data_IF_426624179393
#
_entry.id   IF_426624179393
#
_cell.length_a   1.000
_cell.length_b   1.000
_cell.length_c   1.000
_cell.angle_alpha   90.00
_cell.angle_beta   90.00
_cell.angle_gamma   90.00
#
_symmetry.space_group_name_H-M   'P 1'
#
loop_
_entity.id
_entity.type
_entity.pdbx_description
1 polymer ?
#
# COMPACT_ATOMS: atom_id res chain seq x y z
N UNK A 1 -6.63 2.03 19.52
CA UNK A 1 -5.48 2.80 19.94
C UNK A 1 -4.99 3.91 19.03
N UNK A 2 -5.41 5.16 18.91
CA UNK A 2 -4.82 6.37 18.23
C UNK A 2 -4.06 6.49 16.94
N UNK A 3 -2.99 5.48 17.17
CA UNK A 3 -1.77 5.54 15.53
C UNK A 3 -1.63 3.63 15.50
N UNK A 4 -1.78 3.21 16.42
CA UNK A 4 -1.21 1.31 16.51
C UNK A 4 -2.01 0.58 15.48
N UNK A 5 -3.58 0.14 15.62
CA UNK A 5 -3.52 -0.49 14.06
C UNK A 5 -5.48 0.33 13.79
N UNK A 6 -6.08 -0.85 12.94
CA UNK A 6 -6.86 -0.58 12.07
C UNK A 6 -7.84 -1.80 12.38
N UNK A 7 -7.78 -3.06 12.82
CA UNK A 7 -7.71 -4.31 12.81
C UNK A 7 -9.14 -4.67 11.90
N UNK A 8 -10.32 -3.79 12.25
CA UNK A 8 -11.33 -4.19 11.32
C UNK A 8 -11.36 -3.73 10.02
N UNK A 9 -10.37 -2.49 9.43
CA UNK A 9 -10.37 -2.10 8.31
C UNK A 9 -9.55 -3.21 7.27
N UNK A 10 -8.66 -4.03 7.88
CA UNK A 10 -7.84 -4.78 7.86
C UNK A 10 -8.28 -6.13 7.22
N UNK A 11 -9.35 -6.57 8.06
CA UNK A 11 -10.44 -7.69 7.79
C UNK A 11 -11.28 -7.19 6.79
N UNK A 12 -11.40 -5.70 6.48
CA UNK A 12 -12.28 -5.61 5.56
C UNK A 12 -11.91 -5.87 4.00
N UNK A 13 -10.38 -5.54 3.82
CA UNK A 13 -9.51 -5.28 3.06
C UNK A 13 -9.56 -6.94 2.64
N UNK A 14 -9.01 -7.72 3.23
CA UNK A 14 -8.86 -9.40 2.82
C UNK A 14 -9.98 -9.71 2.38
N UNK A 15 -11.02 -9.09 3.49
CA UNK A 15 -12.36 -9.78 2.71
C UNK A 15 -12.68 -9.43 1.55
N UNK A 16 -12.22 -8.35 0.96
CA UNK A 16 -12.66 -7.61 -0.32
C UNK A 16 -11.72 -8.64 -1.56
N UNK A 17 -10.46 -8.54 -1.02
CA UNK A 17 -9.18 -10.06 -1.62
C UNK A 17 -9.78 -10.70 -2.10
N UNK A 18 -9.97 -10.91 -0.91
CA UNK A 18 -11.10 -12.88 -1.36
C UNK A 18 -12.05 -13.08 -2.05
N UNK A 19 -13.18 -12.07 -1.99
CA UNK A 19 -14.06 -11.94 -2.72
C UNK A 19 -13.67 -11.98 -4.45
N UNK A 20 -12.91 -11.31 -4.78
CA UNK A 20 -12.54 -11.00 -6.12
C UNK A 20 -11.75 -11.68 -6.54
N UNK A 21 -10.52 -12.07 -5.79
CA UNK A 21 -9.50 -13.02 -6.18
C UNK A 21 -9.44 -14.62 -5.47
N UNK A 22 -10.15 -14.70 -4.83
CA UNK A 22 -11.16 -16.23 -4.36
C UNK A 22 -9.89 -16.83 -3.29
N UNK A 23 -8.57 -16.44 -3.52
CA UNK A 23 -7.43 -16.49 -2.75
C UNK A 23 -6.82 -15.51 -2.12
N UNK A 24 -6.03 -15.42 -1.14
CA UNK A 24 -4.86 -14.53 -0.87
C UNK A 24 -3.32 -15.10 -0.52
N UNK A 25 -3.45 -16.49 -0.56
CA UNK A 25 -1.83 -16.76 -1.15
C UNK A 25 -1.20 -16.91 -2.15
N UNK A 26 -0.01 -16.90 -2.21
CA UNK A 26 0.52 -16.43 -3.19
C UNK A 26 0.07 -15.24 -4.12
N UNK A 27 -0.74 -13.69 -3.80
CA UNK A 27 -1.13 -13.01 -4.38
C UNK A 27 0.17 -12.09 -4.23
N UNK A 28 0.37 -11.16 -5.18
CA UNK A 28 1.36 -10.12 -5.31
C UNK A 28 0.88 -8.68 -4.87
N UNK A 29 0.33 -8.57 -3.56
CA UNK A 29 -0.39 -7.35 -2.70
C UNK A 29 1.04 -5.91 -2.90
N UNK A 30 0.42 -4.80 -3.54
CA UNK A 30 1.65 -3.65 -3.08
C UNK A 30 0.40 -2.84 -2.24
N UNK A 31 1.58 -2.37 -1.51
CA UNK A 31 0.92 -1.19 -0.49
C UNK A 31 1.40 0.25 -0.64
N UNK A 32 0.91 1.28 -1.35
CA UNK A 32 1.54 2.30 -1.68
C UNK A 32 0.96 3.56 -1.01
N UNK A 33 2.01 4.27 -0.24
CA UNK A 33 1.91 5.63 0.25
C UNK A 33 1.81 5.74 1.59
N UNK A 34 1.78 6.38 2.18
CA UNK A 34 2.30 6.62 3.73
C UNK A 34 1.87 5.49 4.70
N UNK A 35 2.71 4.74 4.89
CA UNK A 35 2.72 3.71 5.66
C UNK A 35 3.29 3.73 6.88
N UNK A 36 4.20 5.03 7.29
CA UNK A 36 4.71 4.88 8.50
C UNK A 36 3.10 5.59 9.45
N UNK A 37 2.80 6.66 9.03
CA UNK A 37 1.40 6.82 9.91
C UNK A 37 0.47 6.07 9.28
N UNK A 38 0.00 5.29 8.46
CA UNK A 38 -0.94 4.41 8.17
C UNK A 38 -1.35 2.97 9.22
N UNK A 39 -2.43 3.14 10.06
CA UNK A 39 -2.24 2.22 11.18
C UNK A 39 -3.57 1.05 10.13
N UNK A 40 -4.23 1.56 8.50
CA UNK A 40 -4.56 0.43 7.88
C UNK A 40 -3.50 0.00 7.49
N UNK A 41 -2.13 0.48 6.63
CA UNK A 41 -1.08 -0.96 6.35
C UNK A 41 -0.17 -1.51 7.37
N UNK A 42 -0.37 -0.90 8.86
CA UNK A 42 0.07 -2.20 9.25
C UNK A 42 -0.53 -3.22 9.61
N UNK A 43 -1.94 -2.86 9.91
CA UNK A 43 -2.95 -4.42 10.20
C UNK A 43 -2.95 -4.37 8.84
N UNK A 44 -2.68 -4.79 7.82
CA UNK A 44 -3.32 -5.16 6.49
C UNK A 44 -1.57 -5.94 6.27
N UNK A 45 -0.75 -5.64 6.40
CA UNK A 45 1.08 -6.07 6.76
C UNK A 45 0.80 -7.22 7.28
N UNK A 46 0.25 -7.47 8.52
CA UNK A 46 0.24 -8.72 9.59
C UNK A 46 -1.21 -9.95 8.76
N UNK A 47 -2.30 -8.90 8.57
CA UNK A 47 -3.23 -10.09 7.95
C UNK A 47 -2.97 -10.61 6.37
N UNK A 48 -2.79 -9.83 5.64
CA UNK A 48 -1.93 -10.54 4.20
C UNK A 48 -0.72 -11.47 4.15
N UNK A 49 0.30 -10.88 5.23
CA UNK A 49 1.68 -11.78 5.19
C UNK A 49 1.18 -13.16 5.77
N UNK A 50 0.10 -12.66 6.78
CA UNK A 50 0.14 -14.41 7.38
C UNK A 50 -0.93 -15.44 7.00
N UNK A 51 -1.73 -14.49 5.77
CA UNK A 51 -2.38 -15.27 4.69
C UNK A 51 -2.05 -15.57 3.66
N UNK A 52 -0.87 -15.97 3.41
CA UNK A 52 0.72 -16.24 2.50
C UNK A 52 0.49 -15.41 1.28
N UNK A 53 0.16 -13.76 1.79
CA UNK A 53 0.62 -12.68 0.31
C UNK A 53 2.05 -12.40 -0.14
N UNK A 54 2.41 -12.36 -0.76
CA UNK A 54 3.73 -11.61 -1.36
C UNK A 54 3.37 -9.71 -1.21
N UNK A 55 4.09 -9.09 -0.29
CA UNK A 55 3.68 -7.67 0.12
C UNK A 55 4.58 -7.04 -0.43
N UNK A 56 4.33 -6.07 -1.00
CA UNK A 56 5.46 -5.09 -1.75
C UNK A 56 5.20 -3.54 -1.14
N UNK A 57 5.80 -2.87 0.11
CA UNK A 57 5.40 -1.48 0.38
C UNK A 57 6.42 -0.50 -0.54
N UNK A 58 5.39 0.60 -0.91
CA UNK A 58 6.02 1.42 -1.99
C UNK A 58 5.75 2.78 -1.47
N UNK A 59 6.51 3.82 -1.37
CA UNK A 59 6.38 5.56 -1.61
C UNK A 59 7.88 5.78 -1.26
N UNK A 60 7.63 7.42 -0.75
CA UNK A 60 9.02 7.97 -0.08
C UNK A 60 9.47 7.40 0.71
N UNK A 61 10.74 7.39 0.86
CA UNK A 61 11.56 6.87 1.87
C UNK A 61 11.27 7.29 3.26
N UNK A 62 11.06 8.53 3.08
CA UNK A 62 10.79 8.91 4.58
C UNK A 62 8.86 8.43 5.31
N UNK A 63 8.45 7.93 4.20
CA UNK A 63 7.38 7.54 4.60
C UNK A 63 7.33 5.91 4.62
N UNK A 64 8.34 5.22 4.25
CA UNK A 64 8.42 4.03 4.01
C UNK A 64 9.82 3.34 4.14
N UNK A 65 10.50 3.64 5.40
CA UNK A 65 11.57 3.21 5.82
C UNK A 65 11.80 1.79 5.52
N UNK A 66 13.26 1.11 5.34
CA UNK A 66 13.43 -0.12 4.98
C UNK A 66 13.49 -0.60 6.23
N UNK A 67 12.98 -0.23 7.49
CA UNK A 67 12.85 -1.11 8.91
C UNK A 67 12.07 -2.09 8.79
N UNK A 68 10.76 -1.68 7.42
CA UNK A 68 9.62 -2.35 7.45
C UNK A 68 9.92 -3.49 6.68
N UNK A 69 11.23 -3.86 5.95
CA UNK A 69 11.23 -5.14 5.60
C UNK A 69 12.10 -6.51 6.81
N UNK A 70 11.44 -5.85 7.82
CA UNK A 70 11.62 -6.80 9.28
C UNK A 70 10.56 -7.50 9.19
N UNK A 71 9.05 -6.89 8.81
CA UNK A 71 7.75 -7.53 8.97
C UNK A 71 8.05 -8.51 7.73
N UNK A 72 8.81 -9.05 7.08
CA UNK A 72 8.83 -9.87 5.60
C UNK A 72 8.36 -9.50 4.70
N UNK A 73 8.00 -7.81 4.35
CA UNK A 73 7.49 -7.25 3.33
C UNK A 73 9.26 -6.89 2.53
N UNK A 74 8.56 -6.53 1.32
CA UNK A 74 9.34 -6.45 0.22
C UNK A 74 9.34 -4.76 0.31
N UNK A 75 10.48 -3.91 0.57
CA UNK A 75 10.24 -2.10 0.25
C UNK A 75 10.78 -1.79 -1.15
N UNK A 76 10.59 -0.70 -1.56
CA UNK A 76 10.95 -0.19 -2.97
C UNK A 76 10.43 0.89 -2.96
N UNK A 77 11.19 2.06 -3.81
CA UNK A 77 10.99 3.77 -3.72
C UNK A 77 10.56 3.46 -5.74
N UNK A 78 10.42 2.94 -6.03
CA UNK A 78 10.38 2.85 -7.61
C UNK A 78 8.91 2.06 -7.79
N UNK A 79 7.64 2.81 -8.08
CA UNK A 79 6.62 2.30 -8.16
C UNK A 79 6.46 1.83 -9.83
N UNK A 80 7.40 1.62 -10.80
CA UNK A 80 7.07 0.54 -11.30
C UNK A 80 7.42 -0.92 -11.67
N UNK A 81 8.34 -1.26 -10.48
CA UNK A 81 8.85 -2.54 -10.21
C UNK A 81 7.74 -2.71 -8.67
N UNK A 82 7.42 -1.40 -7.95
CA UNK A 82 6.12 -2.27 -7.43
C UNK A 82 4.98 -2.79 -7.65
N UNK A 83 4.51 -2.47 -9.43
CA UNK A 83 3.46 -2.59 -10.02
C UNK A 83 3.50 -3.60 -10.65
N UNK A 84 4.43 -4.28 -10.98
CA UNK A 84 4.77 -5.02 -11.89
C UNK A 84 4.52 -6.27 -11.10
N UNK A 85 3.06 -6.94 -11.89
CA UNK A 85 3.07 -8.69 -11.52
C UNK A 85 1.96 -8.34 -10.47
N UNK A 86 1.52 -7.28 -9.90
CA UNK A 86 0.96 -7.09 -8.88
C UNK A 86 -0.70 -7.44 -9.02
N UNK A 87 -1.21 -8.52 -8.28
CA UNK A 87 -2.55 -8.36 -8.09
C UNK A 87 -3.69 -8.00 -7.24
N UNK A 88 -3.01 -6.98 -6.51
CA UNK A 88 -3.93 -5.88 -5.45
C UNK A 88 -2.89 -4.75 -5.81
N UNK A 89 -3.83 -3.36 -5.85
CA UNK A 89 -2.72 -2.27 -5.07
C UNK A 89 -3.68 -1.32 -4.09
N UNK A 90 -2.95 -1.75 -3.25
CA UNK A 90 -3.96 -0.89 -2.12
C UNK A 90 -3.43 0.71 -1.95
N UNK A 91 -3.97 1.13 -2.36
CA UNK A 91 -3.75 3.11 -2.00
C UNK A 91 -3.38 3.74 -0.85
N UNK A 92 -2.77 4.35 -0.20
CA UNK A 92 -2.72 4.92 0.89
C UNK A 92 -3.16 5.86 0.61
N UNK A 93 -3.85 7.28 1.59
CA UNK A 93 -3.82 8.97 1.86
C UNK A 93 -2.94 9.16 2.18
N UNK A 94 -2.42 9.82 2.11
CA UNK A 94 -1.17 10.90 2.57
C UNK A 94 -1.93 11.62 4.14
N UNK A 95 -1.17 11.29 5.28
CA UNK A 95 -1.99 11.23 6.37
C UNK A 95 -0.90 13.11 7.17
N UNK A 96 -1.32 14.21 6.59
CA UNK A 96 -0.59 15.53 6.47
C UNK A 96 -0.72 16.05 8.04
N UNK A 97 -1.91 15.37 8.91
CA UNK A 97 -1.89 15.57 9.97
C UNK A 97 -1.29 15.30 10.87
N UNK A 98 -0.48 13.62 10.74
CA UNK A 98 0.66 12.99 11.38
C UNK A 98 1.73 13.36 11.18
N UNK A 99 2.16 14.48 10.54
CA UNK A 99 3.42 15.21 10.14
C UNK A 99 3.78 16.22 10.43
N UNK A 100 4.86 15.76 11.64
CA UNK A 100 5.49 17.01 12.07
C UNK A 100 6.81 17.74 11.04
N UNK A 101 7.16 17.28 10.56
CA UNK A 101 8.18 17.55 9.37
C UNK A 101 7.61 17.34 8.08
N UNK A 102 8.09 18.12 7.02
CA UNK A 102 8.09 18.04 5.56
C UNK A 102 8.64 16.56 5.40
N UNK A 103 7.83 15.59 4.70
CA UNK A 103 8.44 14.30 4.81
C UNK A 103 8.44 14.16 3.26
N UNK A 104 8.03 14.99 2.57
CA UNK A 104 8.46 15.40 0.66
C UNK A 104 7.97 16.50 0.47
N UNK A 105 8.43 17.02 -0.50
CA UNK A 105 8.96 18.67 -0.90
C UNK A 105 7.50 19.25 -1.10
N UNK A 106 6.13 18.39 -2.07
CA UNK A 106 5.14 19.03 -3.05
C UNK A 106 4.26 17.76 -2.68
N UNK A 107 2.44 17.58 -2.92
CA UNK A 107 1.91 17.10 -3.20
C UNK A 107 2.05 16.65 -4.60
N UNK A 108 2.23 17.80 -5.21
CA UNK A 108 2.53 17.61 -6.94
C UNK A 108 3.23 16.92 -7.65
N UNK A 109 4.20 16.96 -6.16
CA UNK A 109 6.06 16.20 -6.67
C UNK A 109 5.62 14.26 -6.31
N UNK A 110 4.72 13.97 -4.88
CA UNK A 110 4.62 13.12 -4.54
C UNK A 110 2.95 11.95 -5.46
N UNK A 111 2.34 13.20 -6.21
CA UNK A 111 1.03 12.72 -7.29
C UNK A 111 2.22 12.14 -8.86
N UNK A 112 3.24 13.44 -8.73
CA UNK A 112 3.94 12.75 -10.06
C UNK A 112 4.93 11.17 -9.76
N UNK A 113 5.57 11.45 -9.01
CA UNK A 113 6.67 9.69 -8.48
C UNK A 113 5.50 8.69 -8.82
N UNK A 114 4.59 9.17 -7.28
CA UNK A 114 3.92 7.60 -7.01
C UNK A 114 2.34 7.62 -7.21
N UNK A 115 1.58 9.00 -8.06
CA UNK A 115 0.37 8.86 -8.52
C UNK A 115 0.10 7.41 -9.20
N UNK A 116 -0.98 6.55 -9.35
CA UNK A 116 -1.79 5.62 -10.74
C UNK A 116 -2.07 6.53 -11.64
N UNK A 117 -1.29 6.19 -12.65
CA UNK A 117 -2.01 6.37 -14.05
C UNK A 117 -2.16 5.55 -15.38
N UNK A 118 -2.76 5.42 -16.20
CA UNK A 118 -2.78 4.48 -17.27
C UNK A 118 -1.55 3.49 -17.38
N UNK A 119 -0.74 4.13 -17.84
CA UNK A 119 0.48 3.82 -18.01
C UNK A 119 1.31 2.65 -17.11
N UNK A 120 1.34 2.96 -15.76
CA UNK A 120 1.64 2.23 -14.45
C UNK A 120 0.58 1.43 -14.26
N UNK A 121 -0.76 1.83 -14.66
CA UNK A 121 -1.72 0.12 -14.22
C UNK A 121 -1.69 -0.63 -15.65
N UNK A 122 -1.11 -0.19 -16.82
CA UNK A 122 -0.39 -1.58 -17.82
C UNK A 122 0.48 -2.08 -17.32
N UNK A 123 1.31 -2.56 -15.94
CA UNK A 123 2.22 -2.92 -15.49
C UNK A 123 1.86 -3.47 -14.71
N UNK A 124 0.66 -3.56 -14.29
CA UNK A 124 -0.16 -4.56 -13.39
C UNK A 124 -0.80 -5.27 -14.01
N UNK A 125 -1.04 -7.09 -13.44
CA UNK A 125 -1.94 -8.05 -13.98
C UNK A 125 -3.00 -7.55 -14.35
N UNK A 126 -3.41 -8.12 -15.73
CA UNK A 126 -4.67 -7.40 -16.26
C UNK A 126 -6.23 -7.86 -15.48
N UNK A 127 -6.16 -8.82 -14.32
CA UNK A 127 -7.45 -8.50 -13.44
C UNK A 127 -7.17 -8.08 -12.36
N UNK A 128 -5.75 -7.22 -11.84
CA UNK A 128 -5.53 -6.40 -10.85
C UNK A 128 -6.72 -5.54 -10.22
N UNK A 129 -7.12 -5.62 -9.05
CA UNK A 129 -7.29 -4.68 -8.24
C UNK A 129 -7.03 -3.57 -7.66
N UNK A 130 -7.77 -2.53 -7.72
CA UNK A 130 -6.90 -1.10 -7.05
C UNK A 130 -8.03 -1.20 -5.81
N UNK A 131 -7.43 -0.96 -4.47
CA UNK A 131 -8.36 -0.89 -3.51
C UNK A 131 -7.89 0.56 -2.50
N UNK A 132 -8.98 1.38 -1.95
CA UNK A 132 -8.05 2.71 -1.23
C UNK A 132 -9.01 2.60 0.24
N UNK A 133 -8.95 2.81 1.35
CA UNK A 133 -9.53 2.65 2.67
C UNK A 133 -10.83 4.23 2.71
N UNK A 134 -10.69 4.78 1.76
CA UNK A 134 -10.75 6.47 1.66
C UNK A 134 -10.49 7.40 2.68
N UNK A 135 -10.69 8.56 2.48
CA UNK A 135 -11.01 9.51 1.77
C UNK A 135 -10.14 9.33 0.36
N UNK A 136 -10.30 9.84 -0.74
CA UNK A 136 -9.73 9.48 -2.19
C UNK A 136 -8.97 11.29 -2.01
N UNK A 137 -7.49 11.24 -1.86
CA UNK A 137 -7.03 13.03 -2.22
C UNK A 137 -6.75 12.56 -3.89
N UNK A 138 -7.83 13.60 -4.57
CA UNK A 138 -7.37 13.72 -5.83
C UNK A 138 -6.63 14.57 -6.01
#
# INVERSE_FOLDING_TARGET
>A
DGAHEHPTQALLDVFTIREKKKAINNLNVTILGDILYSRVARSNIWALRKLGANVTLCGPSTLVPRIFEETGCRVTYDIEEALEGADVINLLRIQHERQRKTMFPSIGEYSRLFGLNRSRLALTKPDAIIMHPGPINR
#
